data_IF_363074794175
#
_entry.id   IF_363074794175
#
_cell.length_a   1.000
_cell.length_b   1.000
_cell.length_c   1.000
_cell.angle_alpha   90.00
_cell.angle_beta   90.00
_cell.angle_gamma   90.00
#
_symmetry.space_group_name_H-M   'P 1'
#
loop_
_entity.id
_entity.type
_entity.pdbx_description
1 polymer ?
#
# COMPACT_ATOMS: atom_id res chain seq x y z
N UNK A 1 -15.06 -8.62 -12.86
CA UNK A 1 -16.11 -7.73 -13.33
C UNK A 1 -15.21 -6.69 -13.88
N UNK A 2 -15.52 -6.58 -15.66
CA UNK A 2 -15.26 -5.88 -16.84
C UNK A 2 -15.45 -4.42 -16.15
N UNK A 3 -14.38 -3.61 -15.75
CA UNK A 3 -14.47 -2.00 -15.46
C UNK A 3 -14.79 -1.17 -16.94
N UNK A 4 -16.10 -0.62 -17.01
CA UNK A 4 -16.27 -0.25 -18.19
C UNK A 4 -14.95 1.06 -18.52
N UNK A 5 -15.17 1.54 -20.03
CA UNK A 5 -13.88 2.07 -20.56
C UNK A 5 -13.92 3.66 -20.11
N UNK A 6 -12.49 4.29 -19.20
CA UNK A 6 -12.84 5.32 -18.52
C UNK A 6 -12.74 5.33 -17.08
N UNK A 7 -13.28 3.93 -16.60
CA UNK A 7 -13.24 3.89 -15.18
C UNK A 7 -12.17 3.19 -14.49
N UNK A 8 -11.25 2.75 -13.66
CA UNK A 8 -10.60 1.85 -13.01
C UNK A 8 -10.48 1.55 -11.53
N UNK A 9 -10.17 0.41 -11.50
CA UNK A 9 -10.04 0.20 -10.24
C UNK A 9 -9.33 0.46 -8.98
N UNK A 10 -9.48 0.82 -7.77
CA UNK A 10 -8.73 1.13 -7.17
C UNK A 10 -8.91 0.17 -5.57
N UNK A 11 -7.87 -0.45 -4.74
CA UNK A 11 -8.28 -0.56 -3.40
C UNK A 11 -6.97 -0.20 -2.57
N UNK A 12 -7.75 0.24 -0.90
CA UNK A 12 -6.93 0.79 0.10
C UNK A 12 -6.43 -0.34 0.95
N UNK A 13 -4.54 -0.66 1.43
CA UNK A 13 -4.81 -2.00 2.12
C UNK A 13 -4.04 -1.01 3.19
N UNK A 14 -4.46 -1.38 4.48
CA UNK A 14 -3.89 -1.14 5.73
C UNK A 14 -2.86 -2.62 6.33
N UNK A 15 -1.85 -1.96 6.22
CA UNK A 15 -0.67 -3.11 6.89
C UNK A 15 -0.45 -2.34 8.72
N UNK A 16 0.10 -3.64 8.91
CA UNK A 16 0.06 -3.70 10.30
C UNK A 16 1.39 -4.33 11.26
N UNK A 17 2.34 -3.64 11.56
CA UNK A 17 3.13 -4.29 11.71
C UNK A 17 3.62 -5.36 12.92
N UNK A 18 3.52 -6.32 12.91
CA UNK A 18 3.88 -7.43 13.64
C UNK A 18 4.86 -7.50 15.09
N UNK A 19 6.12 -7.95 14.82
CA UNK A 19 7.25 -8.25 15.68
C UNK A 19 8.67 -7.03 15.34
N UNK A 20 8.39 -6.50 14.12
CA UNK A 20 9.65 -5.50 13.82
C UNK A 20 9.38 -5.07 12.39
N UNK A 21 10.53 -4.74 11.66
CA UNK A 21 10.85 -4.45 10.52
C UNK A 21 10.17 -5.57 9.64
N UNK A 22 8.79 -5.92 8.99
CA UNK A 22 8.35 -6.53 8.31
C UNK A 22 8.79 -6.46 6.72
N UNK A 23 9.54 -7.01 6.25
CA UNK A 23 9.63 -6.31 5.18
C UNK A 23 9.00 -7.20 3.73
N UNK A 24 7.59 -5.63 3.48
CA UNK A 24 6.97 -6.23 2.40
C UNK A 24 7.64 -6.00 1.22
N UNK A 25 7.14 -7.14 0.21
CA UNK A 25 7.94 -6.94 -1.11
C UNK A 25 6.51 -6.38 -1.83
N UNK A 26 6.76 -5.81 -2.62
CA UNK A 26 5.59 -5.14 -3.97
C UNK A 26 5.99 -6.06 -4.97
N UNK A 27 5.03 -6.74 -5.72
CA UNK A 27 5.38 -6.92 -6.94
C UNK A 27 5.81 -6.47 -8.07
N UNK A 28 6.66 -6.65 -8.82
CA UNK A 28 7.13 -5.39 -9.88
C UNK A 28 6.29 -4.72 -11.10
N UNK A 29 4.58 -5.62 -10.65
CA UNK A 29 3.45 -4.70 -11.52
C UNK A 29 3.39 -3.82 -10.70
N UNK A 30 3.85 -3.32 -9.93
CA UNK A 30 3.08 -1.70 -8.75
C UNK A 30 4.34 -0.91 -9.23
N UNK A 31 3.81 0.13 -9.99
CA UNK A 31 4.60 1.18 -9.88
C UNK A 31 4.50 2.33 -9.31
N UNK A 32 5.42 2.60 -8.67
CA UNK A 32 5.89 3.67 -7.37
C UNK A 32 6.25 4.64 -7.81
N UNK A 33 6.12 6.10 -7.21
CA UNK A 33 6.85 7.28 -7.55
C UNK A 33 7.95 7.14 -6.94
N UNK A 34 8.83 7.80 -8.45
CA UNK A 34 10.10 7.63 -8.37
C UNK A 34 10.74 6.64 -8.54
N UNK A 35 10.25 5.40 -8.86
CA UNK A 35 10.15 4.10 -8.91
C UNK A 35 10.99 3.16 -7.45
N UNK A 36 10.78 4.16 -6.57
CA UNK A 36 10.62 3.64 -5.00
C UNK A 36 9.88 3.23 -4.10
N UNK A 37 9.66 1.78 -3.65
CA UNK A 37 8.38 1.56 -2.70
C UNK A 37 8.84 2.52 -1.73
N UNK A 38 7.66 3.00 -0.95
CA UNK A 38 7.76 3.75 0.66
C UNK A 38 8.43 2.86 1.58
N UNK A 39 9.16 4.06 2.28
CA UNK A 39 9.48 2.97 3.38
C UNK A 39 8.31 2.94 4.40
N UNK A 40 8.31 1.73 4.99
CA UNK A 40 7.23 1.61 6.30
C UNK A 40 7.46 1.58 7.27
N UNK A 41 7.00 1.15 8.58
CA UNK A 41 6.80 1.23 9.81
C UNK A 41 7.44 0.14 10.00
N UNK A 42 8.53 0.01 11.41
CA UNK A 42 8.98 -1.05 11.73
C UNK A 42 8.79 -1.55 13.04
N UNK A 43 8.04 -0.35 14.34
CA UNK A 43 7.81 -0.78 14.98
C UNK A 43 6.69 -1.53 14.92
N UNK A 44 6.89 -2.89 16.38
CA UNK A 44 5.45 -3.23 16.37
C UNK A 44 3.99 -2.94 16.83
N UNK A 45 2.81 -2.85 16.40
CA UNK A 45 1.68 -2.48 16.36
C UNK A 45 1.57 -1.49 15.62
N UNK A 46 2.59 -0.52 14.59
CA UNK A 46 2.21 0.31 13.75
C UNK A 46 1.29 0.65 12.52
N UNK A 47 0.81 0.92 12.23
CA UNK A 47 0.36 0.81 10.62
C UNK A 47 0.55 1.76 9.55
N UNK A 48 0.79 1.23 8.42
CA UNK A 48 0.90 2.19 6.85
C UNK A 48 -0.32 1.84 6.62
N UNK A 49 -0.67 2.72 5.45
CA UNK A 49 -2.13 3.15 4.69
C UNK A 49 -1.37 3.36 3.34
N UNK A 50 -1.79 2.31 2.22
CA UNK A 50 -1.13 2.32 1.13
C UNK A 50 -2.65 2.24 0.10
N UNK A 51 -2.85 3.30 -0.79
CA UNK A 51 -3.69 2.85 -2.37
C UNK A 51 -2.73 2.71 -3.14
N UNK A 52 -3.62 1.64 -4.07
CA UNK A 52 -3.52 1.21 -5.31
C UNK A 52 -4.41 1.30 -6.47
N UNK A 53 -4.15 1.72 -7.54
CA UNK A 53 -5.32 2.34 -8.62
C UNK A 53 -4.44 1.80 -10.05
N UNK A 54 -5.45 0.76 -10.66
CA UNK A 54 -5.18 0.24 -11.60
C UNK A 54 -4.56 1.20 -12.82
N UNK A 55 -3.60 0.64 -13.37
CA UNK A 55 -3.06 1.69 -14.79
C UNK A 55 -3.30 0.90 -16.34
N UNK A 56 -3.78 -0.19 -16.52
CA UNK A 56 -4.33 -1.56 -17.11
C UNK A 56 -3.11 -2.66 -17.80
N UNK A 57 -1.97 -1.75 -16.89
CA UNK A 57 -0.82 -3.10 -16.62
C UNK A 57 -0.20 -3.38 -15.42
N UNK A 58 -0.97 -2.76 -14.21
CA UNK A 58 -0.20 -2.97 -13.30
C UNK A 58 -1.19 -1.90 -12.14
N UNK A 59 -0.54 -1.61 -11.10
CA UNK A 59 -1.02 -0.79 -10.44
C UNK A 59 0.04 0.56 -10.06
N UNK A 60 -0.55 1.68 -9.94
CA UNK A 60 0.01 3.05 -9.18
C UNK A 60 -0.01 3.00 -7.98
N UNK A 61 1.27 2.76 -7.06
CA UNK A 61 1.01 2.72 -6.11
C UNK A 61 1.13 4.00 -4.85
N UNK A 62 0.22 4.44 -4.37
CA UNK A 62 0.12 5.75 -3.57
C UNK A 62 0.49 5.10 -2.16
N UNK A 63 1.16 6.08 -1.06
CA UNK A 63 1.56 6.38 0.32
C UNK A 63 0.82 7.13 1.17
N UNK A 64 -0.17 6.88 1.71
CA UNK A 64 -0.99 7.70 2.13
C UNK A 64 -0.62 8.29 3.93
N UNK A 65 -0.06 7.48 4.11
CA UNK A 65 0.93 8.03 5.35
C UNK A 65 1.34 6.43 6.15
N UNK A 66 1.86 6.82 7.36
CA UNK A 66 2.41 5.47 7.88
C UNK A 66 3.23 6.24 9.55
N UNK A 67 3.48 5.14 10.38
CA UNK A 67 3.69 5.56 11.65
C UNK A 67 2.19 6.10 12.34
N UNK A 68 1.51 5.15 12.04
CA UNK A 68 -0.30 5.63 12.42
C UNK A 68 -0.28 4.49 13.69
N UNK A 69 -0.79 5.78 14.83
CA UNK A 69 -1.11 4.51 16.38
C UNK A 69 -2.27 3.56 15.84
N UNK A 70 -2.79 2.97 15.34
CA UNK A 70 -3.61 1.82 15.76
C UNK A 70 -3.28 0.41 16.20
N UNK A 71 -3.06 1.02 17.48
CA UNK A 71 -2.75 0.30 18.89
C UNK A 71 -4.90 -0.16 18.99
N UNK A 72 -5.69 0.37 18.67
CA UNK A 72 -6.91 0.47 18.58
C UNK A 72 -7.41 -0.46 17.57
N UNK A 73 -7.56 -1.86 17.81
CA UNK A 73 -8.23 -2.55 16.19
C UNK A 73 -9.65 -1.62 16.12
N UNK A 74 -9.36 -2.15 14.81
CA UNK A 74 -10.76 -1.52 13.93
C UNK A 74 -12.06 -2.30 14.22
#
# INVERSE_FOLDING_TARGET
TDVPAGYTWSFTVRLRQGTGANKVTFPSSVHWSSKRPPVLAYEAGAVDVLTFVSDGGGWLGFFDGSWFDASVPA
#
